data_IF_869230456963
#
_entry.id   IF_869230456963
#
_cell.length_a   1.000
_cell.length_b   1.000
_cell.length_c   1.000
_cell.angle_alpha   90.00
_cell.angle_beta   90.00
_cell.angle_gamma   90.00
#
_symmetry.space_group_name_H-M   'P 1'
#
loop_
_entity.id
_entity.type
_entity.pdbx_description
1 polymer ?
#
# COMPACT_ATOMS: atom_id res chain seq x y z
N UNK A 1 1.45 9.25 -15.22
CA UNK A 1 0.39 8.34 -15.04
C UNK A 1 -0.40 7.39 -15.68
N UNK A 2 -0.20 6.29 -16.19
CA UNK A 2 -0.83 5.27 -16.76
C UNK A 2 -1.70 4.08 -15.96
N UNK A 3 -3.11 4.13 -16.43
CA UNK A 3 -3.82 2.72 -15.44
C UNK A 3 -3.77 1.61 -16.46
N UNK A 4 -3.73 0.28 -15.35
CA UNK A 4 -4.56 -1.04 -15.94
C UNK A 4 -5.33 -1.10 -15.23
N UNK A 5 -6.65 -1.42 -16.02
CA UNK A 5 -7.36 -2.16 -15.18
C UNK A 5 -7.68 -3.46 -15.22
N UNK A 6 -7.79 -4.30 -13.97
CA UNK A 6 -8.25 -5.51 -14.13
C UNK A 6 -9.92 -6.33 -13.66
N UNK A 7 -10.14 -6.96 -14.70
CA UNK A 7 -11.13 -7.29 -14.14
C UNK A 7 -11.10 -9.43 -14.35
N UNK A 8 -11.50 -9.42 -13.14
CA UNK A 8 -11.21 -10.97 -12.61
C UNK A 8 -12.30 -11.86 -12.22
N UNK A 9 -12.25 -12.98 -12.17
CA UNK A 9 -13.45 -13.52 -11.45
C UNK A 9 -13.80 -13.34 -9.85
N UNK A 10 -12.38 -13.18 -9.37
CA UNK A 10 -12.71 -12.57 -7.75
C UNK A 10 -12.58 -11.37 -7.54
N UNK A 11 -12.93 -10.18 -8.46
CA UNK A 11 -13.37 -8.99 -8.44
C UNK A 11 -12.69 -8.10 -9.21
N UNK A 12 -13.00 -6.90 -9.24
CA UNK A 12 -12.23 -6.20 -10.20
C UNK A 12 -11.00 -4.89 -9.29
N UNK A 13 -9.84 -4.67 -10.14
CA UNK A 13 -9.45 -3.99 -9.73
C UNK A 13 -8.05 -2.75 -10.50
N UNK A 14 -7.20 -1.85 -10.37
CA UNK A 14 -6.86 -0.98 -10.60
C UNK A 14 -5.28 -0.38 -10.31
N UNK A 15 -4.29 -1.48 -11.76
CA UNK A 15 -2.87 -0.59 -11.20
C UNK A 15 -2.85 0.73 -11.54
N UNK A 16 -2.19 1.43 -11.02
CA UNK A 16 -1.80 2.90 -11.24
C UNK A 16 0.32 2.94 -10.98
N UNK A 17 0.54 3.22 -12.62
CA UNK A 17 1.83 3.23 -12.74
C UNK A 17 2.35 4.65 -12.94
N UNK A 18 3.35 5.02 -11.98
CA UNK A 18 4.00 6.62 -12.48
C UNK A 18 3.13 7.68 -11.64
N UNK A 19 2.00 6.90 -10.82
CA UNK A 19 1.24 7.55 -9.58
C UNK A 19 2.12 8.00 -8.79
N UNK A 20 1.95 9.51 -7.92
CA UNK A 20 2.93 9.74 -6.69
C UNK A 20 2.26 9.02 -5.37
N UNK A 21 3.22 8.83 -4.45
CA UNK A 21 2.63 7.60 -3.48
C UNK A 21 1.47 8.45 -2.45
N UNK A 22 1.80 10.23 -2.68
CA UNK A 22 1.36 11.07 -2.06
C UNK A 22 -0.36 11.39 -2.10
N UNK A 23 -0.70 10.67 -3.19
CA UNK A 23 -1.87 10.85 -3.75
C UNK A 23 -2.84 9.42 -3.33
N UNK A 24 -2.27 8.29 -2.83
CA UNK A 24 -3.09 7.20 -2.58
C UNK A 24 -3.84 7.58 -1.95
N UNK A 25 -3.97 8.35 -0.55
CA UNK A 25 -5.38 8.40 0.11
C UNK A 25 -6.54 8.72 -0.94
N UNK A 26 -6.50 9.36 -2.19
CA UNK A 26 -7.26 9.43 -2.86
C UNK A 26 -8.69 8.34 -3.71
N UNK A 27 -7.35 7.13 -3.32
CA UNK A 27 -8.14 5.81 -3.66
C UNK A 27 -8.31 4.82 -2.88
N UNK A 28 -8.15 4.99 -1.60
CA UNK A 28 -8.75 4.24 -0.80
C UNK A 28 -10.17 4.28 -0.02
N UNK A 29 -10.88 3.39 0.15
CA UNK A 29 -12.15 3.05 0.49
C UNK A 29 -12.70 3.55 1.37
N UNK A 30 -11.14 3.73 2.91
CA UNK A 30 -11.34 4.24 3.60
C UNK A 30 -10.67 5.44 4.04
N UNK A 31 -11.51 6.13 5.09
CA UNK A 31 -10.48 7.30 5.69
C UNK A 31 -9.04 7.00 6.89
N UNK A 32 -9.18 5.89 7.25
CA UNK A 32 -8.44 5.63 7.95
C UNK A 32 -8.05 4.53 8.11
N UNK A 33 -6.96 3.62 7.16
CA UNK A 33 -6.55 2.49 7.01
C UNK A 33 -5.73 1.88 8.14
N UNK A 34 -5.36 0.56 8.41
CA UNK A 34 -4.76 -0.38 8.90
C UNK A 34 -3.32 -0.51 7.91
N UNK A 35 -2.22 -0.35 7.88
CA UNK A 35 -1.36 0.07 7.15
C UNK A 35 -0.01 -1.29 7.69
N UNK A 36 -0.03 -2.16 6.94
CA UNK A 36 1.00 -2.98 7.04
C UNK A 36 2.14 -3.28 5.99
N UNK A 37 3.57 -2.53 6.57
CA UNK A 37 4.80 -2.75 6.34
C UNK A 37 5.88 -3.06 6.73
N UNK A 38 6.80 -3.50 6.40
CA UNK A 38 8.44 -3.29 6.54
C UNK A 38 9.24 -2.38 6.96
N UNK A 39 10.12 -2.51 7.94
CA UNK A 39 11.24 -1.70 8.52
C UNK A 39 11.73 -0.63 7.42
N UNK A 40 12.31 -1.49 6.36
CA UNK A 40 13.11 -0.77 5.44
C UNK A 40 11.53 0.63 4.50
N UNK A 41 10.92 -0.15 3.78
CA UNK A 41 9.66 0.72 3.34
C UNK A 41 9.21 1.54 4.35
N UNK A 42 9.02 1.63 5.33
CA UNK A 42 8.49 2.52 6.97
C UNK A 42 9.66 3.78 6.92
N UNK A 43 11.02 3.22 6.50
CA UNK A 43 11.98 4.39 6.79
C UNK A 43 11.65 5.37 5.74
N UNK A 44 11.99 4.62 4.39
CA UNK A 44 12.03 5.47 3.31
C UNK A 44 10.66 6.10 2.67
N UNK A 45 8.92 5.94 2.90
CA UNK A 45 8.08 6.02 2.63
C UNK A 45 7.19 6.68 3.54
N UNK A 46 7.44 5.69 4.90
CA UNK A 46 6.06 6.10 5.74
C UNK A 46 5.75 7.75 6.48
N UNK A 47 6.51 8.72 5.71
CA UNK A 47 5.96 10.08 6.16
C UNK A 47 5.05 10.21 4.44
N UNK A 48 4.66 9.49 3.60
CA UNK A 48 3.46 9.49 2.51
C UNK A 48 2.76 8.85 2.88
N UNK A 49 2.32 7.99 3.26
CA UNK A 49 1.57 7.32 3.83
C UNK A 49 0.22 8.16 4.93
N UNK A 50 -0.94 7.46 4.45
CA UNK A 50 -2.01 8.43 5.07
C UNK A 50 -2.20 8.14 6.28
N UNK A 51 -3.16 9.09 6.80
CA UNK A 51 -3.30 8.67 8.10
C UNK A 51 -4.05 7.24 8.26
N UNK A 52 -3.85 6.47 9.77
CA UNK A 52 -3.74 5.65 9.90
C UNK A 52 -2.72 4.96 10.69
N UNK A 53 -3.56 3.25 11.56
CA UNK A 53 -2.70 2.76 12.28
C UNK A 53 -1.55 1.89 11.58
N UNK A 54 -0.37 2.00 11.96
CA UNK A 54 0.77 1.11 11.11
C UNK A 54 1.55 0.16 12.13
N UNK A 55 1.12 -0.59 11.02
CA UNK A 55 1.78 -2.10 11.74
C UNK A 55 3.33 -2.45 10.82
N UNK A 56 4.25 -2.22 11.50
CA UNK A 56 6.03 -2.42 10.97
C UNK A 56 6.51 -3.86 11.67
N UNK A 57 6.67 -4.38 10.63
CA UNK A 57 7.27 -6.03 10.76
C UNK A 57 9.15 -6.18 10.37
N UNK A 58 9.63 -6.63 10.36
CA UNK A 58 11.00 -6.85 10.11
C UNK A 58 10.76 -7.11 8.28
N UNK A 59 12.02 -7.00 8.16
CA UNK A 59 12.52 -7.44 6.39
C UNK A 59 12.93 -8.47 6.47
N UNK A 60 12.13 -9.20 5.07
CA UNK A 60 13.14 -10.75 4.70
C UNK A 60 11.45 -11.23 4.42
N UNK A 61 12.22 -12.64 3.65
CA UNK A 61 11.15 -13.71 3.23
C UNK A 61 10.88 -14.52 4.09
N UNK A 62 12.34 -14.90 5.42
CA UNK A 62 12.39 -15.92 6.48
C UNK A 62 10.95 -15.48 7.38
N UNK A 63 10.71 -13.85 7.13
CA UNK A 63 9.65 -13.55 8.76
C UNK A 63 8.41 -13.38 8.27
N UNK A 64 8.20 -14.10 6.58
CA UNK A 64 6.96 -14.69 6.04
C UNK A 64 6.29 -15.61 6.78
N UNK A 65 5.80 -16.08 7.96
CA UNK A 65 5.67 -17.01 8.86
C UNK A 65 3.45 -16.71 9.01
N UNK A 66 3.05 -17.77 9.51
CA UNK A 66 1.56 -17.40 10.03
C UNK A 66 1.57 -17.27 11.43
#
# INVERSE_FOLDING_TARGET
MRSVKLDTPIGKSVILIGERLENLKKYLPVKMPIIITDTNVQKHWGHYFPPGAVITIDTGEEIKSL
#
